data_IF_700881987041
#
_entry.id   IF_700881987041
#
_cell.length_a   1.000
_cell.length_b   1.000
_cell.length_c   1.000
_cell.angle_alpha   90.00
_cell.angle_beta   90.00
_cell.angle_gamma   90.00
#
_symmetry.space_group_name_H-M   'P 1'
#
loop_
_entity.id
_entity.type
_entity.pdbx_description
1 polymer ?
#
# COMPACT_ATOMS: atom_id res chain seq x y z
N UNK A 1 23.41 8.68 3.64
CA UNK A 1 22.58 8.39 2.27
C UNK A 1 22.39 7.24 2.83
N UNK A 2 21.49 6.40 2.95
CA UNK A 2 20.62 5.24 2.69
C UNK A 2 21.33 4.50 2.58
N UNK A 3 22.02 3.55 2.94
CA UNK A 3 22.07 2.14 2.02
C UNK A 3 20.81 0.91 1.94
N UNK A 4 20.41 0.68 0.88
CA UNK A 4 19.48 -0.01 0.69
C UNK A 4 19.81 -1.65 -0.08
N UNK A 5 19.22 -2.70 1.00
CA UNK A 5 19.27 -4.09 -0.10
C UNK A 5 17.39 -4.04 -0.85
N UNK A 6 18.00 -4.44 -2.33
CA UNK A 6 16.08 -4.43 -2.73
C UNK A 6 16.43 -6.20 -2.94
N UNK A 7 15.84 -7.08 -2.17
CA UNK A 7 14.83 -8.12 -1.96
C UNK A 7 14.16 -8.35 -3.16
N UNK A 8 13.87 -9.10 -3.92
CA UNK A 8 13.31 -9.62 -5.48
C UNK A 8 13.18 -10.62 -5.56
N UNK A 9 12.21 -11.89 -5.54
CA UNK A 9 11.65 -12.86 -6.63
C UNK A 9 11.84 -12.79 -8.32
N UNK A 10 13.16 -13.93 -8.27
CA UNK A 10 13.18 -14.16 -10.08
C UNK A 10 11.95 -14.63 -10.83
N UNK A 11 10.55 -13.96 -10.63
CA UNK A 11 9.56 -14.12 -11.48
C UNK A 11 9.18 -13.70 -12.98
N UNK A 12 9.26 -12.83 -13.09
CA UNK A 12 9.36 -12.48 -14.92
C UNK A 12 10.31 -11.24 -15.58
N UNK A 13 10.60 -11.59 -16.65
CA UNK A 13 11.13 -10.77 -17.50
C UNK A 13 10.97 -9.49 -17.20
N UNK A 14 9.30 -9.13 -17.08
CA UNK A 14 8.98 -7.81 -16.94
C UNK A 14 9.04 -7.92 -15.39
N UNK A 15 8.94 -8.15 -14.34
CA UNK A 15 9.14 -7.99 -13.55
C UNK A 15 10.66 -7.59 -13.00
N UNK A 16 12.07 -8.34 -13.46
CA UNK A 16 12.64 -8.21 -13.20
C UNK A 16 13.54 -7.17 -14.14
N UNK A 17 12.77 -6.28 -14.70
CA UNK A 17 13.06 -5.51 -15.74
C UNK A 17 12.75 -4.22 -14.95
N UNK A 18 11.28 -4.60 -14.16
CA UNK A 18 10.50 -3.35 -12.85
C UNK A 18 11.50 -2.78 -11.82
N UNK A 19 11.87 -4.12 -11.38
CA UNK A 19 12.74 -3.80 -10.09
C UNK A 19 14.12 -3.29 -10.61
N UNK A 20 14.92 -3.96 -11.49
CA UNK A 20 16.01 -2.94 -12.08
C UNK A 20 15.80 -1.68 -12.36
N UNK A 21 14.40 -1.13 -12.82
CA UNK A 21 14.31 0.12 -13.71
C UNK A 21 14.40 1.01 -11.38
N UNK A 22 13.41 0.68 -11.20
CA UNK A 22 13.00 1.47 -9.62
C UNK A 22 14.49 0.68 -8.72
N UNK A 23 15.44 0.06 -8.76
CA UNK A 23 16.82 0.61 -8.07
C UNK A 23 17.41 1.84 -8.90
N UNK A 24 17.56 1.70 -9.93
CA UNK A 24 17.67 2.34 -10.73
C UNK A 24 17.77 4.10 -10.62
N UNK A 25 16.28 4.01 -10.46
CA UNK A 25 15.56 5.10 -9.89
C UNK A 25 16.01 5.75 -8.19
N UNK A 26 15.95 4.51 -7.15
CA UNK A 26 16.33 4.83 -5.91
C UNK A 26 17.81 5.51 -6.12
N UNK A 27 19.07 5.22 -7.19
CA UNK A 27 19.90 5.58 -6.86
C UNK A 27 20.39 7.03 -7.40
N UNK A 28 19.45 7.64 -8.64
CA UNK A 28 19.20 8.86 -9.09
C UNK A 28 18.49 9.54 -8.36
N UNK A 29 17.66 9.42 -7.18
CA UNK A 29 17.51 9.87 -5.50
C UNK A 29 18.42 9.70 -4.59
N UNK A 30 19.39 9.40 -5.01
CA UNK A 30 20.30 9.40 -3.64
C UNK A 30 20.35 8.69 -2.66
N UNK A 31 19.79 7.20 -2.91
CA UNK A 31 19.46 6.14 -2.35
C UNK A 31 20.58 5.20 -2.56
N UNK A 32 21.47 5.01 -1.74
CA UNK A 32 22.62 3.88 -1.98
C UNK A 32 21.88 1.96 -2.54
N UNK A 33 20.99 1.92 -3.00
CA UNK A 33 20.69 0.67 -3.57
C UNK A 33 21.45 -0.31 -4.30
N UNK A 34 21.03 -1.68 -3.53
CA UNK A 34 22.03 -2.04 -4.37
C UNK A 34 21.38 -3.74 -4.43
N UNK A 35 21.82 -4.27 -5.97
CA UNK A 35 20.94 -5.40 -6.73
C UNK A 35 21.82 -6.61 -7.23
N UNK A 36 20.97 -7.27 -6.59
CA UNK A 36 22.35 -8.91 -6.80
C UNK A 36 22.66 -9.13 -8.78
N UNK A 37 22.15 -7.93 -9.73
CA UNK A 37 22.68 -8.11 -10.43
C UNK A 37 23.49 -7.10 -11.03
N UNK A 38 23.98 -6.18 -10.36
CA UNK A 38 24.86 -5.19 -10.30
C UNK A 38 26.03 -5.55 -10.41
N UNK A 39 26.60 -6.65 -9.73
CA UNK A 39 28.25 -7.48 -9.22
C UNK A 39 28.19 -8.15 -9.81
N UNK A 40 29.71 -8.52 -10.51
CA UNK A 40 30.25 -9.13 -11.65
C UNK A 40 30.27 -10.45 -11.16
N UNK A 41 30.27 -11.06 -12.25
CA UNK A 41 30.55 -12.85 -12.66
C UNK A 41 30.86 -13.63 -11.92
N UNK A 42 31.98 -13.28 -10.72
CA UNK A 42 32.54 -13.84 -9.88
C UNK A 42 31.74 -15.52 -9.36
N UNK A 43 32.27 -16.15 -8.55
CA UNK A 43 31.77 -17.71 -8.13
C UNK A 43 31.80 -16.99 -6.46
N UNK A 44 30.37 -16.88 -6.28
CA UNK A 44 29.87 -16.30 -5.17
C UNK A 44 28.94 -17.14 -4.32
N UNK A 45 29.65 -17.07 -2.97
CA UNK A 45 28.38 -17.59 -1.95
C UNK A 45 27.27 -16.96 -1.85
N UNK A 46 26.15 -17.26 -2.94
CA UNK A 46 24.95 -15.91 -3.02
C UNK A 46 23.96 -15.66 -1.45
N UNK A 47 23.96 -17.05 -0.64
CA UNK A 47 23.23 -16.60 0.72
C UNK A 47 24.32 -15.96 1.38
N UNK A 48 25.44 -16.18 1.28
CA UNK A 48 26.42 -15.63 2.48
C UNK A 48 26.43 -14.30 2.12
N UNK A 49 26.38 -13.89 0.91
CA UNK A 49 26.76 -12.33 0.32
C UNK A 49 25.41 -12.21 0.68
N UNK A 50 23.80 -12.27 0.65
CA UNK A 50 22.69 -11.88 0.85
C UNK A 50 22.34 -11.90 2.19
N UNK A 51 22.85 -12.53 3.22
CA UNK A 51 23.22 -12.23 4.52
C UNK A 51 23.93 -11.24 4.87
N UNK A 52 24.59 -11.04 4.75
CA UNK A 52 25.66 -10.15 4.63
C UNK A 52 24.94 -8.41 4.28
N UNK A 53 24.64 -8.86 2.97
CA UNK A 53 24.15 -7.53 2.58
C UNK A 53 22.89 -6.97 3.40
N UNK A 54 21.91 -7.98 3.63
CA UNK A 54 21.11 -7.33 4.76
C UNK A 54 21.23 -6.97 5.52
N UNK A 55 22.33 -7.36 6.52
CA UNK A 55 22.86 -7.09 7.72
C UNK A 55 23.46 -5.53 7.20
N UNK A 56 24.34 -5.27 6.22
CA UNK A 56 24.94 -3.85 5.96
C UNK A 56 24.05 -2.72 5.80
N UNK A 57 23.07 -2.95 5.22
CA UNK A 57 21.37 -2.43 4.29
C UNK A 57 21.22 -1.46 5.52
N UNK A 58 20.97 -0.15 5.38
CA UNK A 58 20.24 0.56 6.91
C UNK A 58 18.65 0.12 6.33
N UNK A 59 17.67 -0.22 5.23
CA UNK A 59 16.77 -0.95 4.75
C UNK A 59 16.57 -2.22 4.06
N UNK A 60 16.13 -2.85 4.43
CA UNK A 60 15.53 -4.22 2.87
C UNK A 60 14.48 -3.80 2.51
N UNK A 61 14.56 -3.56 1.55
CA UNK A 61 13.16 -3.63 0.48
C UNK A 61 12.83 -4.88 -0.07
N UNK A 62 11.50 -5.48 0.27
CA UNK A 62 11.04 -6.54 -0.46
C UNK A 62 10.33 -6.30 -0.89
N UNK A 63 10.62 -6.57 -2.73
CA UNK A 63 9.55 -5.93 -3.65
C UNK A 63 8.22 -7.13 -3.51
N UNK A 64 7.19 -7.11 -3.78
CA UNK A 64 5.74 -7.89 -3.70
C UNK A 64 6.21 -8.48 -5.07
N UNK A 65 5.67 -9.99 -5.10
CA UNK A 65 5.53 -10.75 -6.47
C UNK A 65 4.76 -12.09 -5.86
N UNK A 66 3.91 -12.63 -6.99
CA UNK A 66 3.22 -13.69 -6.32
C UNK A 66 4.14 -14.74 -6.06
N UNK A 67 5.30 -14.88 -7.25
CA UNK A 67 6.70 -15.78 -6.57
C UNK A 67 7.05 -15.60 -5.08
N UNK A 68 7.26 -14.02 -4.69
CA UNK A 68 7.86 -14.01 -3.34
C UNK A 68 7.10 -14.58 -2.42
N UNK A 69 5.54 -14.38 -2.53
CA UNK A 69 4.66 -14.60 -1.41
C UNK A 69 4.54 -15.86 -1.60
N UNK A 70 4.32 -17.00 -2.58
CA UNK A 70 4.16 -18.01 -2.44
C UNK A 70 5.71 -18.89 -1.51
N UNK A 71 6.98 -18.39 -2.49
CA UNK A 71 7.98 -18.70 -1.64
C UNK A 71 8.38 -18.38 -0.14
N UNK A 72 8.11 -17.10 0.43
CA UNK A 72 8.26 -16.45 0.99
C UNK A 72 7.76 -17.05 2.52
N UNK A 73 6.13 -17.88 2.08
CA UNK A 73 5.76 -18.58 3.14
C UNK A 73 5.63 -19.68 3.43
N UNK A 74 6.61 -20.18 2.51
CA UNK A 74 6.67 -21.93 2.19
C UNK A 74 5.94 -22.55 1.73
N UNK A 75 5.58 -22.03 0.98
CA UNK A 75 3.64 -22.90 0.38
C UNK A 75 4.11 -23.33 -0.72
N UNK A 76 5.61 -23.21 -1.59
CA UNK A 76 6.19 -24.10 -2.67
C UNK A 76 7.05 -25.20 -2.32
N UNK A 77 7.16 -26.64 -2.62
CA UNK A 77 8.37 -27.35 -2.19
C UNK A 77 8.93 -27.43 -3.65
N UNK A 78 9.96 -26.44 -4.04
CA UNK A 78 10.50 -25.97 -5.30
C UNK A 78 12.05 -26.21 -5.27
N UNK A 79 13.26 -27.24 -5.59
CA UNK A 79 14.67 -26.87 -5.83
C UNK A 79 14.81 -26.16 -6.68
N UNK A 80 13.81 -25.43 -7.33
CA UNK A 80 14.75 -24.35 -8.50
C UNK A 80 15.06 -22.96 -8.05
N UNK A 81 14.09 -22.69 -6.71
CA UNK A 81 13.95 -21.23 -6.42
C UNK A 81 14.56 -21.51 -4.44
N UNK A 82 15.85 -22.00 -4.53
CA UNK A 82 16.40 -22.48 -2.64
C UNK A 82 17.12 -20.88 -2.70
N UNK A 83 17.53 -20.02 -3.49
CA UNK A 83 17.86 -18.30 -3.05
C UNK A 83 16.46 -17.63 -2.13
N UNK A 84 15.31 -17.59 -2.57
CA UNK A 84 14.73 -16.46 -2.05
C UNK A 84 13.93 -17.55 -0.72
N UNK A 85 14.22 -18.67 -1.08
CA UNK A 85 13.42 -18.94 0.26
C UNK A 85 14.27 -19.53 1.54
N UNK A 86 15.29 -19.30 1.14
CA UNK A 86 16.29 -19.19 2.58
C UNK A 86 16.51 -17.77 3.04
N UNK A 87 16.51 -16.70 1.87
CA UNK A 87 16.32 -15.16 1.89
C UNK A 87 15.09 -14.86 3.29
N UNK A 88 14.06 -16.01 2.54
CA UNK A 88 12.66 -14.92 3.47
C UNK A 88 12.68 -15.69 4.35
N UNK A 89 12.91 -17.78 4.78
CA UNK A 89 13.71 -17.99 5.88
C UNK A 89 14.52 -17.30 6.74
N UNK A 90 15.57 -16.43 6.76
CA UNK A 90 16.56 -15.42 7.28
C UNK A 90 15.67 -14.70 7.90
N UNK A 91 14.73 -13.88 7.08
CA UNK A 91 13.99 -12.47 7.31
C UNK A 91 12.98 -12.63 8.42
N UNK A 92 12.18 -14.16 8.22
CA UNK A 92 11.48 -14.55 9.16
C UNK A 92 12.08 -14.86 10.76
N UNK A 93 13.50 -15.32 10.43
CA UNK A 93 14.46 -15.79 11.47
C UNK A 93 14.68 -14.06 12.44
N UNK A 94 14.75 -13.15 11.19
CA UNK A 94 15.70 -12.01 12.15
C UNK A 94 14.35 -11.16 12.36
N UNK A 95 13.03 -11.14 11.76
CA UNK A 95 11.91 -10.78 12.55
C UNK A 95 11.53 -11.15 13.84
N UNK A 96 11.71 -12.58 14.14
CA UNK A 96 11.17 -13.20 15.27
C UNK A 96 12.35 -13.08 15.97
N UNK A 97 13.64 -13.09 16.19
CA UNK A 97 14.72 -12.83 16.86
C UNK A 97 14.54 -11.34 17.45
N UNK A 98 14.72 -10.19 16.58
CA UNK A 98 14.48 -8.60 17.17
C UNK A 98 13.49 -8.37 16.31
N UNK A 99 11.99 -8.12 16.59
CA UNK A 99 10.88 -7.30 15.55
C UNK A 99 11.34 -6.30 15.57
N UNK A 100 11.96 -5.55 16.83
CA UNK A 100 11.10 -3.97 17.06
C UNK A 100 12.53 -3.62 15.93
N UNK A 101 13.58 -3.55 15.91
CA UNK A 101 14.75 -3.30 15.20
C UNK A 101 14.15 -3.45 13.44
N UNK A 102 13.96 -5.30 13.26
CA UNK A 102 13.41 -5.47 11.86
C UNK A 102 12.91 -5.43 11.10
N UNK A 103 11.30 -4.59 12.31
CA UNK A 103 10.33 -4.66 11.44
C UNK A 103 10.26 -3.21 10.86
N UNK A 104 10.99 -2.18 11.49
CA UNK A 104 11.58 -1.33 10.77
C UNK A 104 12.35 -1.15 9.51
N UNK A 105 13.24 -1.83 10.21
CA UNK A 105 14.32 -2.12 8.74
C UNK A 105 13.88 -2.86 7.47
N UNK A 106 12.60 -3.84 7.30
CA UNK A 106 12.29 -4.60 6.47
C UNK A 106 11.03 -4.20 6.14
N UNK A 107 10.81 -3.01 4.48
CA UNK A 107 9.70 -2.88 4.30
C UNK A 107 8.84 -3.18 2.79
N UNK A 108 7.76 -3.82 3.30
CA UNK A 108 7.42 -4.33 1.76
C UNK A 108 6.78 -3.55 1.11
N UNK A 109 7.64 -3.31 -0.30
CA UNK A 109 7.20 -2.68 -1.57
C UNK A 109 6.42 -2.71 -2.81
N UNK A 110 5.48 -2.59 -2.89
CA UNK A 110 4.55 -3.07 -4.17
C UNK A 110 4.78 -1.79 -5.33
N UNK A 111 5.54 -2.04 -6.00
CA UNK A 111 5.49 -1.65 -7.58
C UNK A 111 4.58 -1.62 -8.80
N UNK A 112 4.21 -0.42 -9.01
CA UNK A 112 3.21 -0.59 -10.20
C UNK A 112 2.56 -1.47 -10.79
N UNK A 113 1.66 -2.50 -10.76
CA UNK A 113 0.79 -3.25 -11.62
C UNK A 113 1.16 -4.56 -10.70
N UNK A 114 1.91 -4.30 -9.36
CA UNK A 114 1.62 -5.34 -8.20
C UNK A 114 0.51 -4.79 -7.30
N UNK A 115 -0.02 -6.03 -6.54
CA UNK A 115 -0.23 -6.01 -5.34
C UNK A 115 -0.13 -6.53 -4.05
N UNK A 116 -0.98 -6.45 -3.25
CA UNK A 116 -0.55 -6.97 -1.75
C UNK A 116 -0.79 -8.79 -1.34
N UNK A 117 -1.17 -9.26 -2.77
CA UNK A 117 -0.88 -10.53 -2.20
C UNK A 117 -0.15 -11.42 -2.94
N UNK A 118 0.69 -9.87 -3.13
CA UNK A 118 2.71 -10.73 -3.80
C UNK A 118 3.37 -10.01 -2.73
N UNK A 119 2.89 -9.84 -0.98
CA UNK A 119 3.44 -9.98 -0.07
C UNK A 119 3.54 -10.73 0.96
N UNK A 120 4.73 -11.20 1.19
CA UNK A 120 4.35 -12.35 2.20
C UNK A 120 3.94 -12.49 3.51
N UNK A 121 2.72 -13.51 3.70
CA UNK A 121 2.42 -13.61 5.29
C UNK A 121 3.13 -13.01 6.47
N UNK A 122 4.23 -13.54 6.13
CA UNK A 122 5.08 -13.00 7.71
C UNK A 122 5.48 -11.72 7.44
N UNK A 123 5.24 -10.66 6.71
CA UNK A 123 5.63 -9.33 5.97
C UNK A 123 4.12 -8.63 6.41
N UNK A 124 2.77 -9.05 6.73
CA UNK A 124 1.97 -8.56 7.16
C UNK A 124 1.15 -7.84 6.49
N UNK A 125 0.50 -8.19 5.23
CA UNK A 125 -0.05 -7.25 4.09
C UNK A 125 -0.97 -6.30 4.42
N UNK A 126 -1.90 -7.41 5.20
CA UNK A 126 -3.52 -6.47 5.91
C UNK A 126 -3.52 -5.98 7.59
N UNK A 127 -1.86 -6.18 7.75
CA UNK A 127 -2.24 -5.60 9.48
C UNK A 127 -0.89 -4.79 9.41
N UNK A 128 0.16 -4.25 8.60
CA UNK A 128 0.85 -3.37 9.02
C UNK A 128 1.65 -2.95 7.86
N UNK A 129 1.65 -1.54 7.78
CA UNK A 129 2.32 -0.39 6.71
C UNK A 129 3.44 -1.08 5.51
N UNK A 130 3.23 -0.94 4.34
CA UNK A 130 3.92 -1.22 2.92
C UNK A 130 4.08 -0.04 2.44
N UNK A 131 4.82 -0.14 1.46
CA UNK A 131 4.66 1.18 0.40
C UNK A 131 4.57 0.46 -0.61
N UNK A 132 3.30 1.60 -1.18
CA UNK A 132 2.96 1.67 -2.70
C UNK A 132 3.53 2.39 -3.41
N UNK A 133 4.26 2.01 -4.59
CA UNK A 133 4.97 3.03 -5.79
C UNK A 133 4.63 2.83 -6.74
N UNK A 134 3.60 4.17 -7.32
CA UNK A 134 2.62 4.49 -8.17
C UNK A 134 3.44 4.53 -10.07
N UNK A 135 4.29 5.09 -9.93
CA UNK A 135 5.39 5.11 -11.03
C UNK A 135 6.81 5.81 -10.24
N UNK A 136 8.53 5.60 -11.55
CA UNK A 136 9.38 6.10 -11.11
C UNK A 136 9.30 7.33 -11.08
N UNK A 137 9.24 8.12 -10.10
CA UNK A 137 9.38 9.40 -9.83
C UNK A 137 9.45 9.93 -8.14
N UNK A 138 9.63 11.20 -8.65
CA UNK A 138 9.49 11.38 -6.71
C UNK A 138 8.33 11.78 -6.39
N UNK A 139 7.47 12.18 -6.80
CA UNK A 139 6.00 12.26 -6.74
C UNK A 139 5.58 10.45 -6.12
N UNK A 140 5.56 9.67 -7.37
CA UNK A 140 4.70 8.18 -7.33
C UNK A 140 5.51 7.41 -6.26
N UNK A 141 6.76 7.77 -5.63
CA UNK A 141 7.75 7.11 -4.53
C UNK A 141 7.98 7.90 -3.32
N UNK A 142 7.04 8.94 -2.90
CA UNK A 142 7.26 10.11 -2.20
C UNK A 142 7.65 9.43 -0.52
N UNK A 143 6.38 8.67 -0.51
CA UNK A 143 6.28 7.82 1.41
C UNK A 143 7.27 7.03 1.29
N UNK A 144 8.40 6.35 0.48
CA UNK A 144 9.46 5.54 0.34
C UNK A 144 10.37 6.70 0.84
N UNK A 145 10.81 7.70 -0.46
CA UNK A 145 11.80 8.26 -0.26
C UNK A 145 12.15 9.53 0.92
N UNK A 146 11.13 9.53 1.90
CA UNK A 146 10.89 10.07 3.11
C UNK A 146 11.52 9.36 4.11
N UNK A 147 10.62 8.00 3.97
CA UNK A 147 11.24 7.18 5.08
C UNK A 147 12.75 6.89 5.43
N UNK A 148 13.03 6.55 3.50
CA UNK A 148 14.65 6.26 3.68
C UNK A 148 15.23 7.66 4.08
N UNK A 149 14.74 8.60 3.61
CA UNK A 149 15.31 10.13 4.18
C UNK A 149 15.73 10.00 5.25
N UNK A 150 14.67 9.63 6.12
CA UNK A 150 14.25 9.78 7.78
C UNK A 150 13.34 10.96 8.02
N UNK A 151 12.77 11.53 6.99
CA UNK A 151 12.08 12.49 7.30
C UNK A 151 10.26 12.30 7.58
N UNK A 152 9.89 12.45 8.98
CA UNK A 152 8.40 12.32 8.76
C UNK A 152 7.59 12.79 8.09
N UNK A 153 6.64 12.20 7.69
CA UNK A 153 5.32 13.02 6.66
C UNK A 153 4.53 13.98 7.61
N UNK A 154 4.46 13.50 8.85
CA UNK A 154 3.61 14.84 9.78
C UNK A 154 5.05 14.36 11.05
N UNK A 155 5.50 15.12 11.63
CA UNK A 155 5.98 15.40 12.80
C UNK A 155 4.92 15.45 13.86
N UNK A 156 4.65 14.79 15.01
CA UNK A 156 4.11 15.18 16.09
C UNK A 156 4.12 16.46 16.56
N UNK A 157 3.04 17.07 16.47
CA UNK A 157 2.65 18.27 17.04
C UNK A 157 3.45 18.48 18.44
N UNK A 158 3.68 19.41 19.17
CA UNK A 158 4.07 19.43 20.56
C UNK A 158 3.03 19.53 21.81
N UNK A 159 3.30 18.28 22.73
CA UNK A 159 2.45 18.37 23.22
C UNK A 159 1.60 19.78 23.76
N UNK A 160 0.67 20.00 24.34
CA UNK A 160 0.23 21.26 24.31
C UNK A 160 0.29 20.99 26.50
N UNK A 161 0.58 22.15 26.57
CA UNK A 161 1.27 22.21 27.82
C UNK A 161 1.05 23.64 28.64
N UNK A 162 0.43 23.59 30.06
CA UNK A 162 0.28 24.21 31.40
C UNK A 162 -0.82 25.57 30.87
N UNK A 163 -1.84 25.68 32.03
CA UNK A 163 -2.57 26.93 31.78
C UNK A 163 -1.91 27.90 31.77
N UNK A 164 -2.98 28.39 31.00
CA UNK A 164 -2.66 30.24 30.45
C UNK A 164 -3.00 30.35 29.13
N UNK A 165 -2.38 29.75 28.13
CA UNK A 165 -2.51 30.26 26.82
C UNK A 165 -3.72 29.66 25.82
N UNK A 166 -4.26 30.46 25.20
CA UNK A 166 -5.90 30.12 24.03
C UNK A 166 -4.97 28.89 24.14
N UNK A 167 -6.08 27.86 23.76
CA UNK A 167 -5.46 26.78 22.93
C UNK A 167 -5.45 27.22 21.05
N UNK A 168 -4.19 26.78 20.16
CA UNK A 168 -4.37 27.01 19.19
C UNK A 168 -5.81 26.75 18.39
N UNK A 169 -6.30 27.54 17.54
CA UNK A 169 -7.57 27.12 17.37
C UNK A 169 -7.38 26.39 16.39
N UNK A 170 -7.65 24.70 15.52
CA UNK A 170 -7.44 23.90 14.94
C UNK A 170 -8.15 24.45 13.94
N UNK A 171 -7.68 25.47 12.88
CA UNK A 171 -8.18 25.81 11.71
C UNK A 171 -8.56 24.35 11.45
N UNK A 172 -9.68 24.28 11.09
CA UNK A 172 -9.76 23.09 9.61
C UNK A 172 -9.79 23.25 8.18
N UNK A 173 -8.48 23.24 7.95
CA UNK A 173 -8.50 23.08 6.67
C UNK A 173 -8.41 21.73 5.78
N UNK A 174 -9.28 21.47 5.41
CA UNK A 174 -9.49 20.50 4.90
C UNK A 174 -8.35 19.45 4.56
N UNK A 175 -8.03 18.76 5.37
CA UNK A 175 -7.22 17.11 4.87
C UNK A 175 -7.82 16.32 4.13
N UNK A 176 -7.33 15.98 2.69
CA UNK A 176 -7.82 15.26 1.70
C UNK A 176 -8.64 13.54 2.67
N UNK A 177 -9.71 13.58 2.04
CA UNK A 177 -10.43 12.44 2.66
C UNK A 177 -9.93 11.12 2.13
N UNK A 178 -9.31 10.47 2.86
CA UNK A 178 -8.40 8.91 2.97
C UNK A 178 -9.47 8.00 2.13
N UNK A 179 -9.50 7.30 1.50
CA UNK A 179 -10.30 6.67 0.53
C UNK A 179 -10.94 5.42 1.63
N UNK A 180 -10.01 4.96 2.88
CA UNK A 180 -10.49 4.27 3.69
C UNK A 180 -11.51 5.06 4.72
N UNK A 181 -11.75 5.78 4.85
CA UNK A 181 -12.76 6.80 5.19
C UNK A 181 -14.00 6.95 4.72
N UNK A 182 -13.81 6.56 3.77
CA UNK A 182 -15.36 6.62 2.85
C UNK A 182 -15.90 5.50 2.54
N UNK A 183 -14.48 4.74 2.72
CA UNK A 183 -14.70 3.33 2.97
C UNK A 183 -15.60 2.50 3.68
N UNK A 184 -15.13 2.88 5.32
CA UNK A 184 -16.05 2.72 6.24
C UNK A 184 -17.17 3.45 7.14
N UNK A 185 -17.04 4.36 5.80
CA UNK A 185 -18.58 5.16 6.22
C UNK A 185 -19.59 4.48 5.01
N UNK A 186 -19.28 4.17 4.16
CA UNK A 186 -19.89 2.77 2.68
C UNK A 186 -20.64 1.76 3.75
N UNK A 187 -19.77 0.96 4.22
CA UNK A 187 -19.82 -0.09 4.77
C UNK A 187 -20.70 0.00 6.01
N UNK A 188 -21.19 1.19 6.54
CA UNK A 188 -22.30 1.25 7.55
C UNK A 188 -23.58 1.48 7.32
N UNK A 189 -23.81 1.81 5.62
CA UNK A 189 -25.20 1.57 4.98
C UNK A 189 -25.30 0.28 4.61
N UNK A 190 -26.75 -0.16 5.04
CA UNK A 190 -27.18 -1.18 5.09
C UNK A 190 -27.44 -1.67 3.04
N UNK A 191 -28.12 -0.66 2.06
CA UNK A 191 -27.84 -0.96 0.89
C UNK A 191 -26.31 -1.15 0.18
N UNK A 192 -25.43 -0.77 1.26
CA UNK A 192 -23.86 -1.66 1.19
C UNK A 192 -23.14 -2.58 1.41
N UNK A 193 -23.91 -2.50 2.39
CA UNK A 193 -23.26 -4.17 3.78
C UNK A 193 -23.97 -5.09 2.55
N UNK A 194 -25.16 -5.60 2.69
CA UNK A 194 -25.83 -6.28 1.93
C UNK A 194 -25.64 -6.55 0.50
N UNK A 195 -25.46 -7.94 -0.10
CA UNK A 195 -25.55 -8.12 -1.33
C UNK A 195 -26.59 -7.75 -2.27
N UNK A 196 -27.54 -8.22 -1.56
CA UNK A 196 -28.83 -8.10 -2.76
C UNK A 196 -29.09 -6.64 -3.15
N UNK A 197 -29.04 -5.85 -1.77
CA UNK A 197 -29.60 -4.30 -1.60
C UNK A 197 -28.07 -3.84 -2.82
N UNK A 198 -26.81 -4.34 -2.33
CA UNK A 198 -25.89 -3.26 -3.39
C UNK A 198 -25.95 -4.02 -4.71
N UNK A 199 -26.45 -5.11 -5.02
CA UNK A 199 -27.00 -5.04 -6.81
C UNK A 199 -27.91 -4.06 -7.01
N UNK A 200 -28.95 -3.26 -6.13
CA UNK A 200 -29.61 -2.79 -6.58
C UNK A 200 -29.14 -0.85 -6.86
N UNK A 201 -28.35 -0.76 -5.69
CA UNK A 201 -27.35 0.50 -5.98
C UNK A 201 -26.76 0.29 -6.94
N UNK A 202 -25.56 -0.71 -7.32
CA UNK A 202 -24.96 -0.16 -8.62
C UNK A 202 -25.75 -0.54 -9.68
N UNK A 203 -27.75 -1.34 -10.27
CA UNK A 203 -28.34 -0.92 -11.14
C UNK A 203 -29.00 0.72 -11.38
N UNK A 204 -28.75 1.81 -9.99
CA UNK A 204 -28.92 3.08 -10.09
C UNK A 204 -27.47 4.02 -10.33
N UNK A 205 -26.76 3.59 -10.58
CA UNK A 205 -25.86 4.20 -11.31
C UNK A 205 -25.50 4.21 -12.51
N UNK A 206 -24.78 5.10 -12.99
CA UNK A 206 -24.74 5.10 -14.19
C UNK A 206 -23.81 4.12 -15.36
N UNK A 207 -24.32 4.11 -16.55
CA UNK A 207 -24.08 2.79 -16.90
C UNK A 207 -22.33 2.69 -17.31
N UNK A 208 -21.46 3.29 -17.29
CA UNK A 208 -20.02 3.96 -17.48
C UNK A 208 -19.42 3.56 -16.30
N UNK A 209 -19.84 4.31 -15.42
CA UNK A 209 -19.31 3.48 -13.63
C UNK A 209 -19.82 2.20 -13.41
N UNK A 210 -21.32 2.11 -13.37
CA UNK A 210 -21.82 0.63 -13.37
C UNK A 210 -20.54 -0.55 -13.79
N UNK A 211 -20.52 -0.24 -15.39
CA UNK A 211 -19.95 -1.27 -15.90
C UNK A 211 -18.20 -1.46 -15.31
N UNK A 212 -17.90 -0.26 -15.11
CA UNK A 212 -16.12 0.14 -15.29
C UNK A 212 -15.76 -0.29 -13.57
N UNK A 213 -16.90 -1.11 -12.44
CA UNK A 213 -16.40 -1.91 -11.14
C UNK A 213 -16.54 -2.76 -11.33
N UNK A 214 -14.94 -3.29 -10.66
CA UNK A 214 -14.57 -4.71 -11.08
C UNK A 214 -15.36 -5.49 -10.18
N UNK A 215 -15.89 -6.67 -10.40
CA UNK A 215 -16.83 -7.26 -9.01
C UNK A 215 -15.69 -7.99 -8.21
N UNK A 216 -15.78 -7.89 -6.67
CA UNK A 216 -15.20 -8.84 -5.75
C UNK A 216 -16.48 -9.56 -5.15
N UNK A 217 -15.99 -10.97 -4.23
CA UNK A 217 -16.48 -11.92 -3.59
C UNK A 217 -16.83 -11.09 -2.07
N UNK A 218 -15.73 -10.49 -1.47
CA UNK A 218 -15.45 -10.25 -0.27
C UNK A 218 -16.38 -8.86 -0.54
N UNK A 219 -17.42 -8.18 0.85
CA UNK A 219 -17.89 -7.21 0.64
C UNK A 219 -17.06 -5.91 0.30
N UNK A 220 -16.49 -6.11 1.20
CA UNK A 220 -15.43 -4.70 2.15
C UNK A 220 -14.45 -4.58 0.83
N UNK A 221 -13.93 -5.62 -0.09
CA UNK A 221 -13.24 -5.33 -0.90
C UNK A 221 -14.10 -4.69 -2.45
N UNK A 222 -15.16 -5.52 -2.63
CA UNK A 222 -16.60 -5.10 -2.97
C UNK A 222 -16.33 -3.13 -3.28
N UNK A 223 -16.83 -2.75 -1.97
CA UNK A 223 -17.14 -1.45 -2.08
C UNK A 223 -15.70 -0.47 -2.16
N UNK A 224 -14.68 -1.03 -1.47
CA UNK A 224 -13.25 -0.22 -2.25
C UNK A 224 -13.37 -0.09 -4.25
N UNK A 225 -13.52 -1.03 -4.46
CA UNK A 225 -13.48 -0.80 -6.22
C UNK A 225 -15.20 0.21 -6.63
N UNK A 226 -15.98 -0.42 -5.93
CA UNK A 226 -17.04 1.42 -5.74
C UNK A 226 -16.40 2.10 -5.75
N UNK A 227 -15.86 2.38 -4.59
CA UNK A 227 -15.28 3.95 -4.12
C UNK A 227 -14.24 4.59 -5.17
N UNK A 228 -13.47 3.81 -5.39
CA UNK A 228 -12.32 3.83 -6.61
C UNK A 228 -12.55 4.26 -7.56
N UNK A 229 -13.83 3.66 -8.17
CA UNK A 229 -14.53 3.71 -9.82
C UNK A 229 -14.92 5.40 -9.46
N UNK A 230 -15.89 5.14 -8.44
CA UNK A 230 -16.52 6.22 -8.58
C UNK A 230 -15.85 7.37 -8.16
N UNK A 231 -14.62 7.49 -8.14
CA UNK A 231 -14.19 8.76 -7.61
C UNK A 231 -13.01 8.85 -8.79
N UNK A 232 -12.77 8.24 -9.86
CA UNK A 232 -12.26 8.09 -11.18
C UNK A 232 -12.80 8.73 -12.13
N UNK A 233 -14.32 9.18 -12.09
CA UNK A 233 -15.24 9.57 -13.06
C UNK A 233 -15.93 10.74 -12.50
N UNK A 234 -15.83 12.10 -13.57
CA UNK A 234 -16.59 13.49 -12.59
C UNK A 234 -18.10 13.16 -12.27
N UNK A 235 -18.08 13.14 -11.08
CA UNK A 235 -19.46 13.67 -10.47
C UNK A 235 -19.66 11.87 -9.86
N UNK A 236 -18.73 10.80 -10.12
CA UNK A 236 -19.13 9.89 -10.28
C UNK A 236 -19.74 9.59 -8.27
N UNK A 237 -19.23 10.09 -7.20
CA UNK A 237 -18.96 10.28 -5.78
C UNK A 237 -20.43 11.05 -5.84
N UNK A 238 -20.91 11.59 -6.81
CA UNK A 238 -22.60 12.41 -6.29
C UNK A 238 -23.12 11.31 -6.90
N UNK A 239 -23.08 10.67 -7.84
CA UNK A 239 -24.06 9.89 -8.06
C UNK A 239 -24.27 8.66 -7.07
N UNK A 240 -23.02 8.22 -6.45
CA UNK A 240 -23.17 7.43 -5.63
C UNK A 240 -24.25 7.79 -4.20
N UNK A 241 -23.75 8.90 -3.98
CA UNK A 241 -24.67 9.56 -2.94
C UNK A 241 -26.49 10.01 -3.30
N UNK A 242 -26.57 10.04 -4.66
CA UNK A 242 -27.84 10.12 -4.84
C UNK A 242 -28.86 8.42 -5.15
N UNK A 243 -27.59 7.91 -5.41
CA UNK A 243 -28.70 6.59 -5.04
C UNK A 243 -28.64 5.78 -3.53
N UNK A 244 -27.48 5.98 -2.87
CA UNK A 244 -27.65 6.35 -1.46
C UNK A 244 -28.82 6.46 -1.03
N UNK A 245 -29.09 7.39 -0.87
CA UNK A 245 -30.48 8.64 -0.84
C UNK A 245 -31.69 8.10 -1.41
N UNK A 246 -31.62 7.40 -2.72
CA UNK A 246 -32.91 6.84 -2.95
C UNK A 246 -33.40 5.44 -2.40
N UNK A 247 -32.51 4.77 -2.12
CA UNK A 247 -32.56 3.35 -1.26
C UNK A 247 -32.40 3.57 0.31
N UNK A 248 -31.95 4.37 1.05
CA UNK A 248 -31.77 4.79 2.15
C UNK A 248 -32.38 5.67 2.49
N UNK A 249 -33.00 6.80 1.85
CA UNK A 249 -33.17 8.16 2.40
C UNK A 249 -32.13 9.28 3.26
N UNK A 250 -32.52 9.90 4.36
CA UNK A 250 -31.47 10.87 4.94
C UNK A 250 -31.36 10.17 5.80
N UNK A 251 -30.54 8.89 6.06
CA UNK A 251 -30.22 7.81 7.30
C UNK A 251 -29.30 8.87 7.60
N UNK A 252 -28.22 8.37 9.21
CA UNK A 252 -27.30 8.88 9.60
C UNK A 252 -25.83 8.11 8.75
N UNK A 253 -26.37 7.20 8.46
CA UNK A 253 -24.97 6.52 7.64
C UNK A 253 -25.06 7.27 6.08
N UNK A 254 -25.96 7.41 5.48
CA UNK A 254 -26.26 8.26 4.45
C UNK A 254 -25.66 9.74 4.46
N UNK A 255 -25.90 10.22 5.67
CA UNK A 255 -25.02 11.22 5.76
C UNK A 255 -23.99 11.92 5.89
N UNK A 256 -23.59 10.80 6.74
CA UNK A 256 -22.23 10.57 7.07
C UNK A 256 -21.16 10.62 5.32
N UNK A 257 -21.87 9.73 4.78
CA UNK A 257 -21.39 9.79 3.35
C UNK A 257 -21.43 10.32 2.46
N UNK A 258 -22.53 11.78 2.35
CA UNK A 258 -22.41 13.04 1.98
C UNK A 258 -21.52 13.79 2.37
N UNK A 259 -21.18 14.16 3.63
CA UNK A 259 -20.74 14.90 4.41
C UNK A 259 -18.83 14.81 4.27
N UNK A 260 -18.73 13.34 4.17
CA UNK A 260 -17.21 13.39 3.17
C UNK A 260 -17.24 13.13 2.10
N UNK A 261 -17.93 13.00 0.87
CA UNK A 261 -18.05 12.97 -0.37
C UNK A 261 -17.86 14.70 -0.77
N UNK A 262 -19.05 15.47 0.03
CA UNK A 262 -18.99 17.07 0.09
C UNK A 262 -17.21 17.74 0.44
N UNK A 263 -16.76 16.99 1.17
CA UNK A 263 -15.02 16.94 2.08
C UNK A 263 -14.51 17.17 0.59
N UNK A 264 -14.59 16.15 0.18
CA UNK A 264 -13.44 15.95 -0.45
C UNK A 264 -13.74 16.35 -2.32
N UNK A 265 -14.71 16.78 -2.45
CA UNK A 265 -14.84 17.93 -3.81
C UNK A 265 -14.85 19.17 -3.61
N UNK A 266 -14.32 19.54 -1.96
CA UNK A 266 -13.79 21.12 -1.78
C UNK A 266 -12.39 21.26 -1.77
N UNK A 267 -11.39 20.45 -2.51
CA UNK A 267 -9.77 20.23 -2.66
C UNK A 267 -9.37 20.19 -3.68
N UNK A 268 -10.48 20.40 -4.60
CA UNK A 268 -9.86 20.74 -6.31
C UNK A 268 -9.95 22.22 -6.55
#
# INVERSE_FOLDING_TARGET
>A
MPRVFVSYAHDSEAHMTRVREFATFLRVQGVDAELDRWDNQDRRDWLAWAIDEMRKADFVLVIASPMFARMGDGSEPSGRHRGIQAEAALLRELLHRDRKTWFRKVLPVVLPGGDLDGIPLFLQPYSASHYFVHDFTPAGAEQLLRTLGGDPEHPSPPLGGVAGEPAPVLSAESAPVKTFELVDALLKVPAVAEDDSRRVLLGLLRPEIRNAIPHHARTRAHVINIARTCRDYEGGLGDLVRALEELEGDSMPVRRVRELVQRAGMSG
#
